data_IF_365569155710
#
_entry.id   IF_365569155710
#
_cell.length_a   1.000
_cell.length_b   1.000
_cell.length_c   1.000
_cell.angle_alpha   90.00
_cell.angle_beta   90.00
_cell.angle_gamma   90.00
#
_symmetry.space_group_name_H-M   'P 1'
#
loop_
_entity.id
_entity.type
_entity.pdbx_description
1 polymer ?
#
# COMPACT_ATOMS: atom_id res chain seq x y z
N UNK A 1 13.34 0.07 -89.43
CA UNK A 1 14.14 -0.15 -88.07
C UNK A 1 13.47 0.40 -86.74
N UNK A 2 12.61 -0.19 -85.75
CA UNK A 2 11.90 0.54 -84.69
C UNK A 2 12.62 -0.26 -83.52
N UNK A 3 13.43 0.91 -82.95
CA UNK A 3 13.76 0.20 -81.66
C UNK A 3 12.45 0.33 -80.47
N UNK A 4 12.18 -0.55 -80.29
CA UNK A 4 10.97 -0.61 -78.30
C UNK A 4 11.92 -0.05 -77.37
N UNK A 5 11.57 0.52 -76.83
CA UNK A 5 12.40 0.95 -75.15
C UNK A 5 11.08 0.29 -74.48
N UNK A 6 11.66 -1.22 -73.76
CA UNK A 6 10.99 -1.51 -73.06
C UNK A 6 11.30 -0.99 -71.31
N UNK A 7 9.84 -0.17 -70.86
CA UNK A 7 10.13 0.36 -69.64
C UNK A 7 9.54 -0.56 -68.48
N UNK A 8 11.16 -0.73 -67.66
CA UNK A 8 10.60 -1.37 -66.69
C UNK A 8 10.08 -0.43 -65.72
N UNK A 9 8.87 -1.35 -65.47
CA UNK A 9 7.85 -0.71 -64.08
C UNK A 9 8.36 -1.28 -62.44
N UNK A 10 9.01 -1.00 -61.65
CA UNK A 10 9.38 -1.52 -60.60
C UNK A 10 8.10 -1.25 -59.78
N UNK A 11 7.70 -2.45 -59.18
CA UNK A 11 6.76 -2.63 -58.14
C UNK A 11 7.54 -1.69 -56.95
N UNK A 12 6.92 -0.24 -56.89
CA UNK A 12 7.61 -0.01 -55.04
C UNK A 12 6.48 -0.80 -54.15
N UNK A 13 7.07 -1.81 -53.48
CA UNK A 13 6.39 -2.64 -52.16
C UNK A 13 6.07 -1.08 -50.97
N UNK A 14 4.58 -0.63 -51.34
CA UNK A 14 4.62 0.12 -49.81
C UNK A 14 4.34 -0.70 -48.31
N UNK A 15 5.08 -1.13 -47.50
CA UNK A 15 5.81 -1.88 -46.75
C UNK A 15 4.65 -0.45 -45.70
N UNK A 16 3.41 -1.10 -45.74
CA UNK A 16 1.48 -0.38 -44.80
C UNK A 16 2.31 -1.43 -43.36
N UNK A 17 3.04 -0.56 -42.87
CA UNK A 17 3.50 -1.18 -41.22
C UNK A 17 1.43 -1.05 -40.77
N UNK A 18 1.10 -2.06 -40.96
CA UNK A 18 -0.51 -2.06 -40.21
C UNK A 18 -0.29 -1.37 -38.80
N UNK A 19 -0.59 -0.68 -38.76
CA UNK A 19 -1.52 -0.55 -37.23
C UNK A 19 -2.62 -1.26 -37.55
N UNK A 20 -2.88 -1.85 -36.53
CA UNK A 20 -4.12 -2.74 -35.85
C UNK A 20 -4.87 -1.90 -35.17
N UNK A 21 -6.25 -1.99 -35.62
CA UNK A 21 -7.25 -1.51 -35.35
C UNK A 21 -7.43 -0.87 -33.74
N UNK A 22 -6.44 -2.30 -32.88
CA UNK A 22 -6.56 -1.82 -31.56
C UNK A 22 -5.31 -1.28 -31.37
N UNK A 23 -4.47 -0.87 -32.06
CA UNK A 23 -3.32 -0.20 -31.35
C UNK A 23 -4.06 1.80 -31.15
N UNK A 24 -5.07 1.88 -32.34
CA UNK A 24 -5.72 3.36 -32.55
C UNK A 24 -6.74 3.14 -31.64
N UNK A 25 -7.64 2.50 -31.13
CA UNK A 25 -9.09 2.26 -30.20
C UNK A 25 -8.82 1.40 -29.22
N UNK A 26 -7.61 0.63 -28.61
CA UNK A 26 -7.81 -0.42 -27.97
C UNK A 26 -7.25 0.29 -26.11
N UNK A 27 -7.83 -0.59 -25.57
CA UNK A 27 -7.38 0.24 -23.99
C UNK A 27 -5.85 0.79 -23.71
N UNK A 28 -5.58 1.49 -23.15
CA UNK A 28 -5.03 2.24 -22.90
C UNK A 28 -4.10 2.38 -21.75
N UNK A 29 -2.89 2.08 -20.58
CA UNK A 29 -2.34 2.41 -19.68
C UNK A 29 -3.13 3.41 -18.29
N UNK A 30 -3.20 3.30 -17.63
CA UNK A 30 -3.92 4.20 -16.33
C UNK A 30 -3.11 5.07 -16.24
N UNK A 31 -2.76 6.22 -16.51
CA UNK A 31 -1.79 7.24 -16.28
C UNK A 31 -1.44 7.72 -14.98
N UNK A 32 -2.57 7.81 -13.89
CA UNK A 32 -1.53 8.13 -12.60
C UNK A 32 -0.79 6.79 -12.44
N UNK A 33 -1.47 5.54 -12.60
CA UNK A 33 -0.50 4.64 -11.83
C UNK A 33 0.47 4.65 -12.41
N UNK A 34 0.59 4.56 -14.28
CA UNK A 34 2.17 4.71 -14.96
C UNK A 34 2.89 5.90 -14.53
N UNK A 35 2.28 7.02 -14.12
CA UNK A 35 3.15 8.65 -12.83
C UNK A 35 3.69 7.93 -11.80
N UNK A 36 3.24 7.03 -11.24
CA UNK A 36 3.53 6.47 -9.74
C UNK A 36 4.85 5.54 -10.67
N UNK A 37 4.50 4.69 -11.41
CA UNK A 37 5.47 3.30 -11.65
C UNK A 37 6.66 4.08 -11.93
N UNK A 38 6.84 5.10 -12.89
CA UNK A 38 7.65 5.70 -13.45
C UNK A 38 8.53 6.43 -12.63
N UNK A 39 7.94 7.12 -11.53
CA UNK A 39 8.32 7.64 -10.33
C UNK A 39 9.34 6.88 -9.37
N UNK A 40 8.47 5.82 -9.30
CA UNK A 40 9.23 4.63 -8.27
C UNK A 40 10.09 4.20 -9.12
N UNK A 41 10.72 4.04 -10.36
CA UNK A 41 11.90 3.55 -11.08
C UNK A 41 12.89 5.05 -10.79
N UNK A 42 12.43 5.85 -10.89
CA UNK A 42 13.37 6.94 -10.80
C UNK A 42 14.08 7.19 -9.20
N UNK A 43 13.12 6.70 -8.54
CA UNK A 43 13.55 6.68 -7.21
C UNK A 43 14.50 5.55 -6.48
N UNK A 44 14.19 4.35 -7.31
CA UNK A 44 15.16 3.76 -7.52
C UNK A 44 16.65 3.55 -7.78
N UNK A 45 16.91 5.19 -8.34
CA UNK A 45 18.41 5.34 -8.74
C UNK A 45 18.77 5.92 -7.48
N UNK A 46 18.62 6.43 -6.39
CA UNK A 46 19.38 6.89 -5.63
C UNK A 46 18.25 6.75 -4.27
N UNK A 47 19.12 7.37 -3.15
CA UNK A 47 18.82 6.46 -1.64
C UNK A 47 19.82 5.98 -1.46
N UNK A 48 19.34 5.19 -0.03
CA UNK A 48 19.86 3.83 0.33
C UNK A 48 20.11 2.43 -0.26
N UNK A 49 20.59 1.54 -0.13
CA UNK A 49 20.15 0.40 -0.57
C UNK A 49 19.29 -0.19 -0.34
N UNK A 50 17.79 -0.15 0.89
CA UNK A 50 16.78 -1.00 0.93
C UNK A 50 15.79 -0.33 0.57
N UNK A 51 15.99 1.47 0.36
CA UNK A 51 15.21 2.35 -0.38
C UNK A 51 14.97 1.88 -1.61
N UNK A 52 16.13 1.82 -2.63
CA UNK A 52 16.19 1.56 -4.03
C UNK A 52 15.43 0.14 -4.22
N UNK A 53 15.89 -0.78 -3.79
CA UNK A 53 15.11 -2.59 -3.56
C UNK A 53 13.92 -2.36 -3.47
N UNK A 54 13.48 -1.36 -2.22
CA UNK A 54 12.07 -1.64 -2.44
C UNK A 54 10.99 -0.90 -3.44
N UNK A 55 12.00 0.49 -4.19
CA UNK A 55 11.20 1.42 -5.13
C UNK A 55 11.13 1.04 -6.17
N UNK A 56 12.16 -0.41 -6.87
CA UNK A 56 12.17 -0.86 -8.05
C UNK A 56 10.91 -2.34 -7.75
N UNK A 57 11.19 -2.92 -6.91
CA UNK A 57 9.76 -3.46 -6.68
C UNK A 57 8.97 -2.96 -7.09
N UNK A 58 8.56 -1.92 -6.46
CA UNK A 58 7.22 -1.17 -6.20
C UNK A 58 6.87 -0.39 -7.93
N UNK A 59 7.60 -0.23 -8.29
CA UNK A 59 7.87 -0.23 -9.93
C UNK A 59 7.05 -1.00 -10.60
N UNK A 60 7.84 -2.09 -10.50
CA UNK A 60 7.42 -3.43 -11.04
C UNK A 60 6.21 -3.71 -10.83
N UNK A 61 5.60 -3.82 -9.28
CA UNK A 61 4.35 -3.40 -8.88
C UNK A 61 2.97 -2.80 -9.54
N UNK A 62 3.57 -1.50 -9.55
CA UNK A 62 2.43 -0.52 -10.90
C UNK A 62 2.72 -0.89 -11.77
N UNK A 63 3.66 -1.70 -12.62
CA UNK A 63 3.76 -1.74 -13.90
C UNK A 63 2.73 -3.19 -14.41
N UNK A 64 2.73 -4.10 -13.60
CA UNK A 64 2.10 -5.13 -13.20
C UNK A 64 0.28 -4.77 -13.61
N UNK A 65 0.03 -3.53 -12.08
CA UNK A 65 -0.77 -2.87 -11.49
C UNK A 65 -1.58 -2.42 -13.22
N UNK A 66 -0.91 -1.57 -14.40
CA UNK A 66 -1.37 -0.77 -15.33
C UNK A 66 -1.59 -1.67 -16.72
N UNK A 67 -0.90 -2.68 -16.72
CA UNK A 67 -1.31 -3.94 -17.55
C UNK A 67 -2.25 -5.05 -16.55
N UNK A 68 -2.70 -5.22 -16.05
CA UNK A 68 -4.25 -5.84 -15.17
C UNK A 68 -5.46 -4.74 -15.23
N UNK A 69 -5.14 -3.45 -15.28
CA UNK A 69 -5.86 -2.76 -15.90
C UNK A 69 -6.46 -2.50 -17.17
N UNK A 70 -5.75 -2.88 -18.06
CA UNK A 70 -5.68 -2.63 -19.28
C UNK A 70 -6.54 -4.45 -19.45
N UNK A 71 -6.57 -5.26 -18.85
CA UNK A 71 -7.14 -6.48 -19.12
C UNK A 71 -6.34 -7.17 -20.62
N UNK A 72 -7.05 -8.24 -20.58
CA UNK A 72 -6.71 -9.10 -21.66
C UNK A 72 -7.42 -8.95 -23.04
N UNK A 73 -7.17 -9.62 -24.08
CA UNK A 73 -8.33 -9.85 -25.40
C UNK A 73 -8.72 -10.98 -25.24
N UNK A 74 -9.52 -11.48 -26.35
CA UNK A 74 -9.88 -12.93 -26.29
C UNK A 74 -8.98 -13.60 -26.58
N UNK A 75 -8.04 -13.69 -27.51
CA UNK A 75 -6.86 -14.72 -27.08
C UNK A 75 -6.32 -14.70 -25.73
N UNK A 76 -6.79 -13.68 -24.70
CA UNK A 76 -5.76 -13.95 -23.38
C UNK A 76 -4.58 -13.01 -23.05
N UNK A 77 -3.92 -12.29 -24.11
CA UNK A 77 -3.10 -11.56 -24.27
C UNK A 77 -3.12 -10.12 -23.86
N UNK A 78 -2.49 -9.49 -23.13
CA UNK A 78 -2.58 -7.99 -23.48
C UNK A 78 -2.22 -7.31 -24.31
N UNK A 79 -3.40 -6.41 -24.76
CA UNK A 79 -3.59 -5.26 -25.48
C UNK A 79 -2.23 -4.88 -26.20
N UNK A 80 -2.17 -4.68 -27.82
CA UNK A 80 -0.35 -3.80 -28.17
C UNK A 80 -0.88 -2.28 -28.02
N UNK A 81 -2.10 -1.71 -28.07
CA UNK A 81 -2.10 -0.74 -27.42
C UNK A 81 -1.90 -0.30 -25.89
N UNK A 82 -1.83 -1.37 -24.94
CA UNK A 82 -1.40 -1.21 -23.72
C UNK A 82 0.25 -1.08 -23.75
N UNK A 83 0.87 0.09 -23.97
CA UNK A 83 2.21 0.03 -23.99
C UNK A 83 2.72 0.61 -22.69
N UNK A 84 3.24 -0.02 -21.54
CA UNK A 84 3.91 -0.26 -20.39
C UNK A 84 5.10 0.38 -20.01
N UNK A 85 6.05 1.03 -21.09
CA UNK A 85 6.87 1.28 -21.19
C UNK A 85 7.51 2.33 -19.97
N UNK A 86 8.67 2.25 -19.80
CA UNK A 86 9.44 2.83 -19.13
C UNK A 86 9.58 4.26 -19.69
N UNK A 87 9.71 5.62 -18.92
CA UNK A 87 10.16 6.94 -19.57
C UNK A 87 10.45 7.39 -18.41
N UNK A 88 10.32 9.04 -18.53
CA UNK A 88 10.44 9.83 -17.36
C UNK A 88 8.55 10.60 -16.96
N UNK A 89 8.91 10.86 -15.65
CA UNK A 89 7.29 11.10 -14.71
C UNK A 89 7.76 12.68 -14.76
N UNK A 90 6.41 13.62 -14.85
CA UNK A 90 6.50 14.70 -14.49
C UNK A 90 6.47 14.94 -12.81
N UNK A 91 6.01 13.92 -12.40
CA UNK A 91 6.31 13.78 -10.88
C UNK A 91 6.95 13.94 -10.08
N UNK A 92 7.44 14.86 -9.09
CA UNK A 92 8.63 15.12 -8.87
C UNK A 92 9.41 13.47 -7.71
N UNK A 93 10.80 13.78 -7.95
CA UNK A 93 11.14 12.41 -7.57
C UNK A 93 10.84 12.57 -5.55
N UNK A 94 10.74 11.11 -5.31
CA UNK A 94 10.58 11.26 -3.71
C UNK A 94 12.10 11.07 -3.19
N UNK A 95 12.18 12.08 -2.54
CA UNK A 95 13.49 12.30 -1.83
C UNK A 95 13.64 11.24 -0.72
N UNK A 96 12.19 10.91 0.09
CA UNK A 96 12.04 9.86 0.84
C UNK A 96 10.81 9.52 1.22
N UNK A 97 10.96 8.94 2.21
CA UNK A 97 9.01 8.20 2.59
C UNK A 97 7.85 8.99 3.21
N UNK A 98 8.87 10.09 3.31
CA UNK A 98 7.51 11.20 3.84
C UNK A 98 7.22 12.17 2.63
N UNK A 99 7.71 12.62 1.26
CA UNK A 99 7.69 12.90 0.28
C UNK A 99 6.91 11.81 -0.73
N UNK A 100 7.48 10.59 -0.05
CA UNK A 100 6.30 9.42 -0.90
C UNK A 100 4.92 9.41 -0.48
N UNK A 101 4.52 9.87 0.90
CA UNK A 101 3.28 9.30 1.31
C UNK A 101 2.64 10.51 1.10
N UNK A 102 3.09 11.86 0.45
CA UNK A 102 2.22 12.95 0.55
C UNK A 102 2.11 12.92 -1.35
N UNK A 103 2.77 12.18 -1.77
CA UNK A 103 2.44 11.92 -3.47
C UNK A 103 1.64 10.96 -3.40
N UNK A 104 1.53 9.57 -2.33
CA UNK A 104 0.49 8.80 -2.06
C UNK A 104 -1.07 9.36 -1.76
N UNK A 105 -0.45 10.18 -1.36
CA UNK A 105 -2.13 10.96 -0.32
C UNK A 105 -3.17 11.81 -1.42
N UNK A 106 -1.98 12.21 -2.50
CA UNK A 106 -2.38 13.09 -3.22
C UNK A 106 -2.88 12.24 -4.55
N UNK A 107 -2.47 11.11 -4.34
CA UNK A 107 -2.72 10.30 -6.11
C UNK A 107 -3.88 9.23 -5.74
N UNK A 108 -4.35 8.90 -4.38
CA UNK A 108 -4.93 8.22 -3.98
C UNK A 108 -6.60 8.33 -4.36
N UNK A 109 -7.00 9.78 -4.65
CA UNK A 109 -8.32 10.03 -4.81
C UNK A 109 -7.93 9.85 -7.01
N UNK A 110 -7.52 9.75 -7.11
CA UNK A 110 -7.02 10.03 -9.06
C UNK A 110 -6.51 7.76 -9.76
N UNK A 111 -6.52 7.62 -8.39
CA UNK A 111 -6.00 6.08 -9.09
C UNK A 111 -7.83 5.33 -9.26
N UNK A 112 -7.71 4.59 -9.80
CA UNK A 112 -8.73 3.42 -10.13
C UNK A 112 -9.05 2.97 -8.28
N UNK A 113 -10.30 2.77 -7.61
CA UNK A 113 -10.34 2.59 -6.34
C UNK A 113 -10.01 0.83 -5.83
N UNK A 114 -9.80 0.10 -6.92
CA UNK A 114 -9.02 -1.15 -6.76
C UNK A 114 -7.92 -1.15 -7.03
N UNK A 115 -7.41 -0.50 -7.49
CA UNK A 115 -5.56 0.59 -7.13
C UNK A 115 -5.30 0.52 -5.68
N UNK A 116 -6.15 1.28 -5.34
CA UNK A 116 -6.01 2.09 -3.98
C UNK A 116 -4.96 1.49 -2.93
N UNK A 117 -5.79 0.08 -2.70
CA UNK A 117 -4.83 -0.90 -1.73
C UNK A 117 -3.61 -0.89 -1.86
N UNK A 118 -2.65 -1.04 -3.22
CA UNK A 118 -1.62 -1.16 -3.99
C UNK A 118 -0.78 -0.20 -3.35
N UNK A 119 -1.05 1.41 -3.91
CA UNK A 119 -0.59 2.75 -3.51
C UNK A 119 -0.30 2.88 -2.61
N UNK A 120 -1.08 2.39 -1.19
CA UNK A 120 -1.21 2.44 -0.22
C UNK A 120 -0.61 1.70 0.64
N UNK A 121 -0.44 0.74 0.57
CA UNK A 121 0.31 -0.43 1.26
C UNK A 121 1.86 0.17 0.59
N UNK A 122 2.33 0.36 -0.48
CA UNK A 122 3.94 0.98 -1.16
C UNK A 122 3.80 1.82 -0.24
N UNK A 123 3.41 3.12 0.24
CA UNK A 123 4.05 4.02 1.25
C UNK A 123 3.61 3.74 2.83
N UNK A 124 2.95 2.85 3.11
CA UNK A 124 3.37 1.80 4.31
C UNK A 124 4.63 1.06 4.63
N UNK A 125 5.16 0.45 3.37
CA UNK A 125 6.16 -0.15 3.08
C UNK A 125 7.48 0.78 3.03
N UNK A 126 7.31 1.79 2.51
CA UNK A 126 8.16 3.18 2.39
C UNK A 126 8.45 3.51 4.13
N UNK A 127 7.48 3.89 4.61
CA UNK A 127 7.35 4.70 5.58
C UNK A 127 7.96 3.32 7.05
N UNK A 128 7.95 2.18 6.61
CA UNK A 128 8.02 0.88 7.12
C UNK A 128 10.06 0.81 8.01
N UNK A 129 10.42 1.75 6.54
CA UNK A 129 11.82 1.66 6.57
C UNK A 129 12.73 2.09 7.37
N UNK A 130 12.22 3.29 7.93
CA UNK A 130 12.69 4.15 9.00
C UNK A 130 11.75 4.15 10.17
N UNK A 131 12.34 5.03 11.49
CA UNK A 131 11.35 5.20 12.22
C UNK A 131 10.32 6.45 11.51
N UNK A 132 9.42 5.63 12.70
CA UNK A 132 7.86 5.94 12.51
C UNK A 132 7.55 6.96 13.21
N UNK A 133 7.85 8.23 12.98
CA UNK A 133 7.35 9.47 14.37
C UNK A 133 5.33 9.45 13.89
N UNK A 134 4.94 9.23 15.23
CA UNK A 134 3.24 9.69 15.28
C UNK A 134 3.46 10.79 16.02
N UNK A 135 3.43 11.91 16.22
CA UNK A 135 3.64 13.39 16.66
C UNK A 135 3.00 13.81 15.80
N UNK A 136 3.01 13.66 14.33
CA UNK A 136 1.86 14.06 13.36
C UNK A 136 0.62 14.02 13.66
N UNK A 137 0.46 12.96 14.35
CA UNK A 137 -0.51 12.19 14.03
C UNK A 137 -1.86 13.34 14.62
N UNK A 138 -2.61 14.62 14.55
CA UNK A 138 -3.00 15.46 14.94
C UNK A 138 -4.19 15.81 14.62
N UNK A 139 -4.92 16.59 15.45
CA UNK A 139 -6.28 17.50 14.32
C UNK A 139 -7.58 16.35 14.72
N UNK A 140 -8.67 16.91 14.75
CA UNK A 140 -9.90 16.19 15.42
C UNK A 140 -10.36 15.25 13.88
N UNK A 141 -10.91 14.41 13.69
CA UNK A 141 -11.64 13.67 12.57
C UNK A 141 -12.96 14.14 12.11
N UNK A 142 -13.02 14.68 11.16
CA UNK A 142 -14.37 15.43 10.72
C UNK A 142 -15.66 14.08 9.69
N UNK A 143 -14.43 13.20 9.48
CA UNK A 143 -15.64 12.43 8.91
C UNK A 143 -16.24 11.45 9.71
N UNK A 144 -17.78 11.55 9.68
CA UNK A 144 -18.45 10.03 10.30
C UNK A 144 -17.58 8.80 10.36
N UNK A 145 -17.49 8.70 9.40
CA UNK A 145 -17.26 7.07 8.63
C UNK A 145 -15.40 6.97 8.93
N UNK A 146 -14.73 8.06 9.18
CA UNK A 146 -12.81 7.79 9.37
C UNK A 146 -13.41 7.75 10.86
N UNK A 147 -14.15 8.62 11.63
CA UNK A 147 -14.04 8.70 13.00
C UNK A 147 -14.67 6.77 13.35
N UNK A 148 -15.34 6.60 12.13
CA UNK A 148 -15.82 4.79 13.04
C UNK A 148 -14.77 4.08 12.53
N UNK A 149 -14.05 4.26 11.74
CA UNK A 149 -12.66 3.21 11.14
C UNK A 149 -11.46 3.28 12.47
N UNK A 150 -11.57 4.64 12.88
CA UNK A 150 -10.29 4.52 13.78
C UNK A 150 -11.13 4.11 15.18
N UNK A 151 -12.17 4.10 15.32
CA UNK A 151 -12.68 3.49 16.67
C UNK A 151 -12.44 2.19 16.75
N UNK A 152 -12.97 1.45 15.21
CA UNK A 152 -12.96 0.23 15.23
C UNK A 152 -10.89 -0.52 14.80
N UNK A 153 -10.25 0.41 14.92
CA UNK A 153 -9.00 0.54 14.98
C UNK A 153 -8.47 0.31 16.54
N UNK A 154 -8.67 1.12 16.98
CA UNK A 154 -8.63 1.06 18.66
C UNK A 154 -9.27 0.35 19.12
N UNK A 155 -10.24 -0.14 19.06
CA UNK A 155 -10.85 -1.73 19.50
C UNK A 155 -10.00 -3.04 18.97
N UNK A 156 -9.17 -2.67 17.81
CA UNK A 156 -8.41 -3.80 17.63
C UNK A 156 -7.24 -3.87 17.95
N UNK A 157 -6.32 -2.50 18.33
CA UNK A 157 -5.14 -2.08 19.33
C UNK A 157 -5.42 -2.76 21.04
N UNK A 158 -6.79 -3.02 21.58
CA UNK A 158 -7.03 -3.10 22.55
C UNK A 158 -6.85 -4.66 22.65
N UNK A 159 -7.84 -4.95 22.26
CA UNK A 159 -7.93 -6.69 21.43
C UNK A 159 -6.38 -7.07 21.47
N UNK A 160 -5.12 -6.91 20.64
CA UNK A 160 -4.04 -6.96 20.36
C UNK A 160 -3.56 -6.62 21.56
N UNK A 161 -3.50 -5.69 22.40
CA UNK A 161 -2.47 -5.61 23.91
C UNK A 161 -3.05 -6.64 24.78
N UNK A 162 -4.57 -7.40 24.83
CA UNK A 162 -4.56 -8.61 25.83
C UNK A 162 -4.68 -9.57 25.15
N UNK A 163 -4.37 -9.68 24.26
CA UNK A 163 -3.57 -11.06 22.99
C UNK A 163 -2.53 -11.01 23.56
N UNK A 164 -1.52 -10.30 23.51
CA UNK A 164 -0.27 -10.26 23.54
C UNK A 164 0.26 -10.74 25.50
N UNK A 165 -1.04 -9.80 26.02
CA UNK A 165 -1.03 -10.65 27.86
C UNK A 165 -1.05 -11.55 27.90
N UNK A 166 -1.87 -12.29 27.27
CA UNK A 166 -2.28 -14.28 27.11
C UNK A 166 -0.90 -14.97 26.75
N UNK A 167 -0.54 -14.36 25.40
CA UNK A 167 0.78 -14.91 24.95
C UNK A 167 2.35 -14.53 25.70
N UNK A 168 2.30 -13.59 26.92
CA UNK A 168 2.98 -13.21 27.90
C UNK A 168 3.29 -14.56 28.85
N UNK A 169 2.06 -15.38 29.47
CA UNK A 169 2.42 -16.32 30.02
C UNK A 169 2.43 -17.22 30.01
N UNK A 170 2.92 -17.78 28.59
CA UNK A 170 3.48 -18.99 28.12
C UNK A 170 4.97 -18.86 27.17
N UNK A 171 5.17 -17.00 27.20
CA UNK A 171 6.55 -16.54 26.71
C UNK A 171 7.99 -16.92 27.35
N UNK A 172 8.80 -17.68 26.54
CA UNK A 172 10.58 -17.56 26.62
C UNK A 172 10.87 -15.90 26.71
N UNK A 173 11.77 -15.84 27.18
CA UNK A 173 12.71 -14.69 27.37
C UNK A 173 13.22 -13.73 26.11
N UNK A 174 13.08 -14.70 24.57
CA UNK A 174 13.53 -14.00 24.05
C UNK A 174 11.81 -13.53 23.38
N UNK A 175 11.09 -14.26 23.42
CA UNK A 175 9.38 -13.56 23.29
C UNK A 175 8.57 -12.40 24.14
N UNK A 176 9.40 -12.69 25.98
CA UNK A 176 8.68 -11.54 26.56
C UNK A 176 9.74 -10.30 25.88
N UNK A 177 10.63 -10.24 25.81
CA UNK A 177 11.26 -8.75 25.21
C UNK A 177 10.51 -8.67 23.92
N UNK A 178 10.19 -9.53 22.65
CA UNK A 178 9.49 -9.22 21.67
C UNK A 178 7.53 -8.51 21.98
N UNK A 179 7.15 -9.43 22.87
CA UNK A 179 5.55 -8.53 23.45
C UNK A 179 6.01 -7.04 24.27
N UNK A 180 6.88 -7.04 25.19
CA UNK A 180 7.30 -6.01 25.64
C UNK A 180 7.25 -4.68 24.76
N UNK A 181 7.96 -4.97 23.55
CA UNK A 181 8.29 -3.43 22.16
C UNK A 181 7.02 -3.60 21.29
N UNK A 182 6.50 -4.70 21.43
CA UNK A 182 4.92 -4.56 20.68
C UNK A 182 3.53 -4.17 21.56
N UNK A 183 3.63 -4.11 22.83
CA UNK A 183 3.05 -3.47 23.83
C UNK A 183 2.89 -1.96 24.04
N UNK A 184 4.31 -1.72 24.19
CA UNK A 184 4.54 0.02 24.22
C UNK A 184 4.18 0.45 22.91
N UNK A 185 4.41 -0.36 21.78
CA UNK A 185 3.98 0.33 20.41
C UNK A 185 2.63 0.54 19.81
N UNK A 186 1.97 -0.58 20.65
CA UNK A 186 0.58 -0.71 20.70
C UNK A 186 0.01 0.68 21.24
N UNK A 187 0.94 1.20 22.64
CA UNK A 187 0.33 1.78 23.62
C UNK A 187 0.87 3.37 22.32
N UNK A 188 1.53 3.40 21.86
CA UNK A 188 1.77 4.81 21.25
C UNK A 188 0.56 4.93 19.99
N UNK A 189 0.21 3.87 19.36
CA UNK A 189 -0.72 4.06 18.73
C UNK A 189 -2.59 4.35 19.21
N UNK A 190 -2.76 3.72 20.50
CA UNK A 190 -3.64 3.96 20.98
C UNK A 190 -3.90 5.40 21.67
N UNK A 191 -2.51 5.92 22.06
CA UNK A 191 -2.51 7.26 22.22
C UNK A 191 -2.75 8.31 21.20
N UNK A 192 -2.23 7.92 19.80
CA UNK A 192 -2.15 8.99 18.91
C UNK A 192 -3.82 8.70 18.00
N UNK A 193 -4.80 7.46 17.94
CA UNK A 193 -5.95 7.50 18.08
C UNK A 193 -6.81 8.01 18.79
N UNK A 194 -6.77 8.01 20.41
CA UNK A 194 -7.35 8.95 21.19
C UNK A 194 -7.21 10.20 20.81
N UNK A 195 -5.98 10.79 20.42
CA UNK A 195 -6.11 12.48 20.26
C UNK A 195 -6.98 12.60 18.84
N UNK A 196 -6.87 11.98 17.94
CA UNK A 196 -7.39 12.56 17.06
C UNK A 196 -9.15 12.30 17.05
N UNK A 197 -10.01 10.87 17.61
CA UNK A 197 -10.66 11.00 18.02
C UNK A 197 -11.97 11.69 18.70
N UNK A 198 -12.74 12.27 17.95
CA UNK A 198 -13.94 13.59 18.65
C UNK A 198 -14.06 13.29 20.28
N UNK A 199 -14.50 14.60 20.67
CA UNK A 199 -14.71 14.24 22.43
C UNK A 199 -15.77 13.36 22.70
N UNK A 200 -15.77 12.59 23.77
CA UNK A 200 -17.10 11.36 24.10
C UNK A 200 -16.96 10.53 23.02
N UNK A 201 -15.97 10.27 22.40
CA UNK A 201 -16.07 8.97 21.29
C UNK A 201 -15.37 8.12 21.63
N UNK A 202 -13.84 8.78 22.31
CA UNK A 202 -12.85 8.10 22.96
C UNK A 202 -13.13 7.49 23.76
N UNK A 203 -13.54 8.65 25.09
CA UNK A 203 -13.69 7.82 26.21
C UNK A 203 -14.89 7.14 26.41
N UNK A 204 -15.52 6.69 25.34
CA UNK A 204 -16.73 5.31 25.44
C UNK A 204 -15.94 3.96 25.13
N UNK A 205 -14.74 4.23 25.02
CA UNK A 205 -14.11 2.18 24.59
C UNK A 205 -12.90 2.20 25.79
N UNK A 206 -14.12 2.27 26.65
CA UNK A 206 -13.15 1.45 27.77
C UNK A 206 -12.80 0.38 27.71
N UNK A 207 -11.37 -0.42 27.01
CA UNK A 207 -11.40 -1.89 26.51
C UNK A 207 -12.66 -3.04 27.30
N UNK A 208 -12.62 -3.72 26.45
CA UNK A 208 -13.25 -4.80 27.20
C UNK A 208 -12.97 -5.71 28.57
N UNK A 209 -13.86 -6.61 29.68
CA UNK A 209 -12.81 -6.55 30.62
C UNK A 209 -11.77 -7.72 30.15
N UNK A 210 -12.50 -8.77 29.05
CA UNK A 210 -11.88 -9.89 28.58
C UNK A 210 -12.60 -9.52 27.31
N UNK A 211 -11.90 -10.36 26.12
CA UNK A 211 -11.96 -10.60 24.60
C UNK A 211 -11.96 -12.39 24.85
N UNK A 212 -12.75 -12.95 23.48
CA UNK A 212 -12.93 -13.98 23.49
C UNK A 212 -11.62 -14.09 21.84
N UNK A 213 -11.38 -14.98 21.82
CA UNK A 213 -10.33 -15.46 20.51
C UNK A 213 -11.41 -15.47 19.21
N UNK A 214 -11.29 -15.04 18.13
CA UNK A 214 -11.81 -15.02 16.66
C UNK A 214 -12.01 -16.56 16.22
N UNK A 215 -12.12 -16.83 15.09
CA UNK A 215 -11.85 -17.66 14.55
C UNK A 215 -10.57 -17.92 14.37
N UNK A 216 -10.05 -18.89 14.18
CA UNK A 216 -8.21 -18.97 13.53
C UNK A 216 -7.35 -18.76 14.68
N UNK A 217 -7.85 -18.53 16.08
CA UNK A 217 -6.70 -18.40 17.10
C UNK A 217 -7.34 -18.95 18.23
N UNK A 218 -6.67 -19.33 18.66
CA UNK A 218 -6.41 -20.12 20.05
C UNK A 218 -5.49 -19.83 21.03
N UNK A 219 -6.06 -19.98 22.41
CA UNK A 219 -5.07 -19.72 23.51
C UNK A 219 -3.59 -20.59 23.55
N UNK A 220 -3.21 -19.90 23.37
CA UNK A 220 -1.31 -21.01 23.79
C UNK A 220 -1.00 -21.76 24.88
N UNK A 221 -0.86 -22.84 24.66
CA UNK A 221 -0.17 -23.92 25.79
C UNK A 221 1.56 -24.20 25.68
N UNK A 222 1.94 -23.64 25.07
CA UNK A 222 3.83 -23.70 24.84
C UNK A 222 4.43 -22.32 24.44
N UNK A 223 5.31 -21.69 24.57
CA UNK A 223 6.28 -21.15 23.73
C UNK A 223 6.08 -20.37 22.37
N UNK A 224 5.95 -21.72 22.04
CA UNK A 224 6.36 -22.06 20.19
C UNK A 224 4.38 -21.46 19.46
N UNK A 225 3.55 -22.15 20.45
CA UNK A 225 2.37 -21.16 20.12
C UNK A 225 1.98 -20.23 20.99
N UNK A 226 2.60 -19.52 21.86
CA UNK A 226 2.72 -18.38 22.12
C UNK A 226 3.41 -17.05 20.69
N UNK A 227 4.12 -17.80 20.69
CA UNK A 227 4.96 -16.75 19.50
C UNK A 227 4.32 -16.86 18.13
N UNK A 228 3.48 -18.10 17.58
CA UNK A 228 2.93 -18.36 16.46
C UNK A 228 1.51 -17.44 16.74
N UNK A 229 0.55 -17.34 17.81
CA UNK A 229 -0.36 -16.68 18.48
C UNK A 229 0.32 -14.85 18.12
N UNK A 230 1.53 -14.58 18.53
CA UNK A 230 1.85 -13.17 18.51
C UNK A 230 2.25 -13.09 16.88
N UNK A 231 2.84 -13.64 16.09
CA UNK A 231 3.03 -13.41 14.89
C UNK A 231 1.58 -12.85 14.25
N UNK A 232 0.62 -14.24 14.44
CA UNK A 232 -0.30 -14.04 13.44
C UNK A 232 -1.44 -12.87 13.95
N UNK A 233 -1.54 -12.03 15.26
CA UNK A 233 -2.19 -10.89 15.68
C UNK A 233 -1.14 -9.82 14.96
N UNK A 234 0.04 -10.30 15.17
CA UNK A 234 0.83 -8.51 14.18
C UNK A 234 0.09 -8.57 12.89
N UNK A 235 0.59 -10.18 12.10
CA UNK A 235 0.30 -9.74 10.70
C UNK A 235 -1.24 -9.30 10.23
N UNK A 236 -2.14 -9.70 10.91
CA UNK A 236 -3.34 -9.07 10.57
C UNK A 236 -3.74 -8.11 11.42
N UNK A 237 -2.83 -7.04 12.19
CA UNK A 237 -3.13 -5.83 12.98
C UNK A 237 -2.57 -5.21 11.74
N UNK A 238 -1.49 -5.46 10.81
CA UNK A 238 -1.00 -4.45 10.36
C UNK A 238 -2.04 -4.56 9.17
N UNK A 239 -2.56 -5.96 8.61
CA UNK A 239 -3.50 -5.80 7.29
C UNK A 239 -4.59 -5.40 7.52
N UNK A 240 -5.29 -4.85 8.77
CA UNK A 240 -6.75 -3.85 9.37
C UNK A 240 -5.87 -2.42 8.76
N UNK A 241 -4.49 -2.48 9.20
CA UNK A 241 -4.26 -0.76 9.44
C UNK A 241 -4.24 -0.55 8.18
N UNK A 242 -3.90 -1.16 7.02
CA UNK A 242 -3.10 -0.99 5.86
C UNK A 242 -4.73 -1.12 4.84
N UNK A 243 -5.58 -1.84 5.33
CA UNK A 243 -7.10 -1.39 5.38
C UNK A 243 -7.90 -0.29 5.53
N UNK A 244 -7.79 -0.15 6.58
CA UNK A 244 -8.40 1.68 7.23
C UNK A 244 -7.54 2.45 6.42
N UNK A 245 -6.05 2.50 5.96
CA UNK A 245 -5.75 3.50 5.29
C UNK A 245 -6.50 3.70 3.52
N UNK A 246 -6.42 2.58 3.27
CA UNK A 246 -6.99 2.34 1.78
C UNK A 246 -8.99 2.88 1.60
N UNK A 247 -9.06 2.68 2.27
CA UNK A 247 -10.53 3.00 2.81
C UNK A 247 -10.97 4.53 3.73
N UNK A 248 -9.97 5.13 3.80
CA UNK A 248 -10.17 6.59 4.60
C UNK A 248 -10.64 7.90 3.39
N UNK A 249 -12.00 8.41 3.72
CA UNK A 249 -12.91 9.29 3.02
C UNK A 249 -11.47 10.74 2.96
N UNK A 250 -11.08 10.82 4.43
CA UNK A 250 -10.31 11.95 4.55
C UNK A 250 -9.01 12.15 4.05
N UNK A 251 -8.68 12.33 3.17
CA UNK A 251 -7.09 12.74 2.79
C UNK A 251 -6.09 12.77 4.61
N UNK A 252 -6.34 13.78 5.39
CA UNK A 252 -6.23 13.71 7.03
C UNK A 252 -5.95 12.30 7.22
N UNK A 253 -6.99 11.46 7.51
CA UNK A 253 -7.11 10.25 7.85
C UNK A 253 -6.37 8.95 7.38
N UNK A 254 -6.21 9.17 5.81
CA UNK A 254 -5.27 8.32 5.14
C UNK A 254 -3.56 8.44 5.25
N UNK A 255 -3.40 9.71 5.63
CA UNK A 255 -2.18 10.06 6.00
C UNK A 255 -1.91 9.50 7.62
N UNK A 256 -2.60 9.84 8.38
CA UNK A 256 -2.43 9.49 9.70
C UNK A 256 -2.17 7.96 9.68
N UNK A 257 -3.17 7.40 9.13
CA UNK A 257 -3.71 5.62 9.19
C UNK A 257 -2.78 4.98 8.19
N UNK A 258 -1.59 5.63 7.57
CA UNK A 258 -0.55 4.87 6.53
C UNK A 258 0.63 5.12 8.10
N UNK A 259 0.57 6.08 8.41
CA UNK A 259 1.68 6.61 9.52
C UNK A 259 1.69 5.04 10.75
N UNK A 260 0.74 5.10 10.57
CA UNK A 260 0.02 4.04 12.04
C UNK A 260 0.32 2.57 11.89
N UNK A 261 -0.06 2.36 10.06
CA UNK A 261 0.10 0.94 9.47
C UNK A 261 1.85 0.83 9.81
N UNK A 262 2.40 1.75 9.17
CA UNK A 262 3.84 1.80 9.58
C UNK A 262 4.35 1.41 10.32
N UNK A 263 3.99 2.12 11.28
CA UNK A 263 4.36 2.15 12.80
C UNK A 263 4.12 0.64 13.10
N UNK A 264 2.99 -0.02 13.24
CA UNK A 264 2.57 -1.08 13.38
C UNK A 264 3.70 -2.28 12.43
N UNK A 265 3.70 -2.40 11.65
CA UNK A 265 4.73 -2.85 10.37
C UNK A 265 5.95 -2.85 11.00
N UNK A 266 6.25 -1.90 11.03
CA UNK A 266 8.48 -1.70 11.79
C UNK A 266 7.88 -2.81 13.05
N UNK A 267 7.39 -2.69 14.00
CA UNK A 267 7.60 -3.33 15.04
C UNK A 267 7.69 -4.59 15.63
#
# INVERSE_FOLDING_TARGET
MQRVKKLLVLPAALLLTSCTVMDVVGPRPNGEIMALAKQASADATGGDPDWRALRQTQSQQLHDEALRLCGVDPSGKTPSSCDVAGGDTELPAAADASALLEHTVAAADKVPSDSVDLVVAQAVDALALTTVDLEPVQGQLTSDADAAAARDMLARENAMYYGLGIALAYADDGLRARIGVLRDASHERVDALTRILPPGVGEALVPAAGYAFADGYAEPTSPEEAAQLVKSMQADLVTEWRYAAARADAAQWREDAIRLAAHAQRV
#
